data_IF_135880301985
#
_entry.id   IF_135880301985
#
_cell.length_a   1.000
_cell.length_b   1.000
_cell.length_c   1.000
_cell.angle_alpha   90.00
_cell.angle_beta   90.00
_cell.angle_gamma   90.00
#
_symmetry.space_group_name_H-M   'P 1'
#
loop_
_entity.id
_entity.type
_entity.pdbx_description
1 polymer ?
2 non-polymer ?
3 non-polymer ?
4 water ?
#
# COMPACT_ATOMS: atom_id res chain seq x y z
N UNK A 9 26.66 -17.96 0.34
CA UNK A 9 25.68 -16.86 0.22
C UNK A 9 24.30 -17.33 0.64
N UNK A 10 23.67 -16.57 1.52
CA UNK A 10 22.29 -16.87 1.98
C UNK A 10 21.28 -16.51 0.88
N UNK A 11 20.37 -17.44 0.61
CA UNK A 11 19.36 -17.25 -0.45
C UNK A 11 17.98 -17.04 0.16
N UNK A 12 17.28 -16.04 -0.34
CA UNK A 12 15.90 -15.77 0.12
C UNK A 12 14.89 -15.80 -1.03
N UNK A 13 13.83 -16.57 -0.90
CA UNK A 13 12.73 -16.52 -1.90
C UNK A 13 11.68 -15.59 -1.28
N UNK A 14 11.24 -14.60 -2.05
CA UNK A 14 10.23 -13.66 -1.60
C UNK A 14 8.93 -13.86 -2.39
N UNK A 15 7.81 -13.95 -1.69
CA UNK A 15 6.52 -14.21 -2.33
C UNK A 15 5.53 -13.12 -1.94
N UNK A 16 5.48 -12.04 -2.73
CA UNK A 16 4.52 -11.04 -2.46
C UNK A 16 3.08 -11.44 -2.84
N UNK A 17 2.12 -10.72 -2.28
CA UNK A 17 0.73 -10.86 -2.76
C UNK A 17 0.68 -10.21 -4.16
N UNK A 18 -0.35 -10.50 -4.94
CA UNK A 18 -0.39 -10.10 -6.37
C UNK A 18 -0.80 -8.64 -6.61
N UNK A 19 -0.80 -7.81 -5.58
CA UNK A 19 -1.09 -6.37 -5.74
C UNK A 19 0.15 -5.56 -5.99
N UNK A 20 0.04 -4.52 -6.79
CA UNK A 20 1.20 -3.70 -7.18
C UNK A 20 1.86 -3.05 -5.95
N UNK A 21 1.05 -2.61 -4.99
CA UNK A 21 1.61 -2.02 -3.76
C UNK A 21 2.44 -3.02 -2.98
N UNK A 22 1.93 -4.24 -2.86
CA UNK A 22 2.66 -5.32 -2.17
C UNK A 22 3.93 -5.67 -2.93
N UNK A 23 3.83 -5.79 -4.24
CA UNK A 23 5.01 -6.11 -5.09
C UNK A 23 6.06 -5.00 -4.94
N UNK A 24 5.60 -3.77 -4.95
CA UNK A 24 6.52 -2.61 -4.86
C UNK A 24 7.28 -2.64 -3.52
N UNK A 25 6.58 -2.91 -2.43
CA UNK A 25 7.20 -2.96 -1.10
C UNK A 25 8.18 -4.12 -1.02
N UNK A 26 7.75 -5.27 -1.55
CA UNK A 26 8.62 -6.47 -1.53
C UNK A 26 9.90 -6.17 -2.32
N UNK A 27 9.77 -5.49 -3.45
CA UNK A 27 10.96 -5.19 -4.30
C UNK A 27 11.94 -4.26 -3.56
N UNK A 28 11.41 -3.26 -2.89
CA UNK A 28 12.29 -2.35 -2.12
C UNK A 28 13.02 -3.14 -1.01
N UNK A 29 12.31 -4.04 -0.34
CA UNK A 29 12.94 -4.89 0.69
C UNK A 29 14.00 -5.81 0.05
N UNK A 30 13.71 -6.35 -1.14
CA UNK A 30 14.67 -7.23 -1.83
C UNK A 30 15.96 -6.47 -2.14
N UNK A 31 15.82 -5.22 -2.59
CA UNK A 31 17.01 -4.40 -2.90
C UNK A 31 17.85 -4.20 -1.63
N UNK A 32 17.18 -3.96 -0.49
CA UNK A 32 17.91 -3.77 0.80
C UNK A 32 18.71 -5.03 1.12
N UNK A 33 18.05 -6.20 1.05
CA UNK A 33 18.72 -7.48 1.37
C UNK A 33 19.88 -7.74 0.40
N UNK A 34 19.69 -7.41 -0.87
CA UNK A 34 20.77 -7.61 -1.87
C UNK A 34 22.01 -6.81 -1.47
N UNK A 35 21.82 -5.63 -0.93
CA UNK A 35 22.96 -4.80 -0.45
C UNK A 35 23.61 -5.41 0.81
N UNK A 36 22.93 -6.33 1.47
CA UNK A 36 23.46 -6.98 2.70
C UNK A 36 23.93 -8.40 2.40
N UNK A 37 24.34 -8.67 1.16
CA UNK A 37 24.95 -9.98 0.78
C UNK A 37 23.95 -11.13 0.73
N UNK A 38 22.68 -10.84 0.48
CA UNK A 38 21.71 -11.93 0.27
C UNK A 38 21.40 -12.07 -1.23
N UNK A 39 21.10 -13.29 -1.67
CA UNK A 39 20.63 -13.51 -3.06
C UNK A 39 19.11 -13.70 -2.99
N UNK A 40 18.39 -12.99 -3.83
CA UNK A 40 16.93 -12.96 -3.75
C UNK A 40 16.32 -13.65 -4.96
N UNK A 41 15.45 -14.63 -4.72
CA UNK A 41 14.52 -15.09 -5.74
C UNK A 41 13.17 -14.40 -5.53
N UNK A 42 12.77 -13.60 -6.51
CA UNK A 42 11.56 -12.77 -6.41
C UNK A 42 10.46 -13.42 -7.24
N UNK A 43 9.43 -13.95 -6.58
CA UNK A 43 8.50 -14.88 -7.21
C UNK A 43 7.11 -14.27 -7.33
N UNK A 44 6.60 -14.15 -8.56
CA UNK A 44 5.22 -13.72 -8.74
C UNK A 44 4.72 -14.14 -10.12
N UNK A 45 3.50 -13.70 -10.45
CA UNK A 45 2.95 -14.04 -11.76
C UNK A 45 3.66 -13.22 -12.82
N UNK A 46 3.66 -13.73 -14.06
CA UNK A 46 4.43 -13.07 -15.10
C UNK A 46 3.93 -11.65 -15.37
N UNK A 47 2.61 -11.42 -15.26
CA UNK A 47 2.09 -10.08 -15.52
C UNK A 47 2.59 -9.12 -14.45
N UNK A 48 2.75 -9.59 -13.22
CA UNK A 48 3.28 -8.75 -12.16
C UNK A 48 4.77 -8.53 -12.29
N UNK A 49 5.52 -9.59 -12.64
CA UNK A 49 6.96 -9.41 -12.87
C UNK A 49 7.20 -8.41 -14.00
N UNK A 50 6.36 -8.42 -15.04
CA UNK A 50 6.46 -7.43 -16.13
C UNK A 50 6.29 -6.01 -15.60
N UNK A 51 5.29 -5.82 -14.72
CA UNK A 51 4.98 -4.49 -14.22
C UNK A 51 6.08 -3.97 -13.29
N UNK A 52 6.76 -4.86 -12.56
CA UNK A 52 7.69 -4.42 -11.53
C UNK A 52 9.12 -4.36 -12.02
N UNK A 53 9.47 -5.14 -13.05
CA UNK A 53 10.84 -5.17 -13.56
C UNK A 53 11.39 -3.79 -13.91
N UNK A 54 10.65 -2.86 -14.54
CA UNK A 54 11.21 -1.52 -14.80
C UNK A 54 11.70 -0.80 -13.56
N UNK A 55 11.23 -1.17 -12.37
CA UNK A 55 11.66 -0.51 -11.14
C UNK A 55 12.95 -1.06 -10.59
N UNK A 56 13.55 -2.04 -11.24
CA UNK A 56 14.73 -2.71 -10.71
C UNK A 56 15.94 -2.33 -11.55
N UNK A 57 16.86 -1.53 -11.02
CA UNK A 57 18.04 -1.13 -11.81
C UNK A 57 18.90 -2.33 -12.19
N UNK A 58 19.63 -2.16 -13.30
CA UNK A 58 20.45 -3.22 -13.87
C UNK A 58 21.51 -3.74 -12.91
N UNK A 59 21.96 -2.92 -11.95
CA UNK A 59 23.01 -3.33 -11.04
C UNK A 59 22.61 -4.47 -10.12
N UNK A 60 21.30 -4.77 -10.01
CA UNK A 60 20.82 -5.87 -9.17
C UNK A 60 20.69 -7.18 -9.92
N UNK A 61 21.06 -7.23 -11.21
CA UNK A 61 20.79 -8.42 -12.03
C UNK A 61 21.49 -9.66 -11.50
N UNK A 62 22.65 -9.48 -10.86
CA UNK A 62 23.38 -10.62 -10.31
C UNK A 62 22.80 -11.13 -9.00
N UNK A 63 22.08 -10.30 -8.25
CA UNK A 63 21.65 -10.67 -6.90
C UNK A 63 20.15 -10.83 -6.74
N UNK A 64 19.34 -10.39 -7.70
CA UNK A 64 17.88 -10.51 -7.61
C UNK A 64 17.40 -11.18 -8.88
N UNK A 65 16.87 -12.39 -8.77
CA UNK A 65 16.36 -13.17 -9.89
C UNK A 65 14.85 -13.23 -9.81
N UNK A 66 14.17 -12.99 -10.93
CA UNK A 66 12.73 -13.07 -11.02
C UNK A 66 12.32 -14.50 -11.35
N UNK A 67 11.32 -15.03 -10.63
CA UNK A 67 10.90 -16.41 -10.77
C UNK A 67 9.40 -16.41 -11.01
N UNK A 68 8.95 -17.11 -12.04
CA UNK A 68 7.55 -17.08 -12.40
C UNK A 68 6.75 -18.06 -11.54
N UNK A 69 5.63 -17.60 -11.03
CA UNK A 69 4.63 -18.44 -10.37
C UNK A 69 3.45 -18.62 -11.31
N UNK A 70 3.01 -19.85 -11.49
CA UNK A 70 1.88 -20.15 -12.38
C UNK A 70 0.59 -20.32 -11.57
N UNK A 71 -0.48 -19.59 -11.99
CA UNK A 71 -1.83 -19.75 -11.48
C UNK A 71 -2.66 -20.56 -12.49
N UNK A 72 -3.71 -21.26 -12.06
CA UNK A 72 -4.61 -21.89 -13.03
C UNK A 72 -5.15 -20.86 -14.02
N UNK A 73 -5.19 -21.24 -15.29
CA UNK A 73 -5.51 -20.32 -16.37
C UNK A 73 -6.67 -20.87 -17.20
N UNK A 74 -7.50 -19.96 -17.69
CA UNK A 74 -8.59 -20.28 -18.61
C UNK A 74 -8.81 -19.06 -19.49
N UNK A 75 -9.44 -19.22 -20.66
CA UNK A 75 -9.73 -18.03 -21.50
C UNK A 75 -10.60 -17.01 -20.80
N UNK A 76 -11.39 -17.43 -19.82
CA UNK A 76 -12.21 -16.49 -19.07
C UNK A 76 -11.43 -15.79 -17.96
N UNK A 77 -10.29 -16.33 -17.55
CA UNK A 77 -9.43 -15.71 -16.54
C UNK A 77 -7.98 -15.98 -16.94
N UNK A 78 -7.53 -15.30 -17.98
CA UNK A 78 -6.22 -15.60 -18.57
C UNK A 78 -5.10 -14.92 -17.80
N UNK A 79 -3.84 -15.29 -18.08
CA UNK A 79 -2.74 -14.85 -17.18
C UNK A 79 -2.55 -13.36 -17.09
N UNK A 80 -2.94 -12.58 -18.10
CA UNK A 80 -2.76 -11.14 -17.99
C UNK A 80 -3.70 -10.51 -16.97
N UNK A 81 -4.63 -11.28 -16.40
CA UNK A 81 -5.47 -10.79 -15.32
C UNK A 81 -5.03 -11.33 -13.97
N UNK A 82 -3.85 -11.94 -13.88
CA UNK A 82 -3.44 -12.57 -12.63
C UNK A 82 -2.72 -11.55 -11.75
N UNK A 83 -3.41 -10.42 -11.52
CA UNK A 83 -2.93 -9.34 -10.67
C UNK A 83 -4.15 -8.56 -10.23
N UNK A 84 -4.02 -7.85 -9.11
CA UNK A 84 -5.09 -6.94 -8.74
C UNK A 84 -5.05 -5.65 -9.54
N UNK A 85 -3.94 -5.37 -10.20
CA UNK A 85 -3.71 -4.08 -10.84
C UNK A 85 -4.66 -3.89 -12.02
N UNK A 86 -5.67 -3.02 -11.84
CA UNK A 86 -6.72 -2.76 -12.83
C UNK A 86 -7.66 -3.94 -13.01
N UNK A 87 -7.70 -4.85 -12.05
CA UNK A 87 -8.62 -6.01 -12.15
C UNK A 87 -10.06 -5.60 -11.86
N UNK A 88 -11.02 -6.06 -12.68
CA UNK A 88 -12.40 -5.82 -12.37
C UNK A 88 -12.62 -6.33 -10.95
N UNK A 89 -13.27 -5.54 -10.07
CA UNK A 89 -13.45 -5.94 -8.68
C UNK A 89 -14.19 -7.28 -8.52
N UNK A 90 -15.08 -7.56 -9.46
CA UNK A 90 -15.86 -8.82 -9.45
C UNK A 90 -14.97 -10.03 -9.68
N UNK A 91 -13.74 -9.83 -10.17
CA UNK A 91 -12.80 -10.94 -10.33
C UNK A 91 -11.87 -11.12 -9.14
N UNK A 92 -11.99 -10.29 -8.11
CA UNK A 92 -11.05 -10.39 -6.97
C UNK A 92 -11.25 -11.74 -6.25
N UNK A 93 -12.48 -12.26 -6.00
CA UNK A 93 -12.57 -13.60 -5.39
C UNK A 93 -11.88 -14.67 -6.21
N UNK A 94 -12.05 -14.65 -7.53
CA UNK A 94 -11.37 -15.61 -8.40
C UNK A 94 -9.86 -15.49 -8.29
N UNK A 95 -9.35 -14.26 -8.16
CA UNK A 95 -7.90 -14.09 -8.06
C UNK A 95 -7.36 -14.69 -6.76
N UNK A 96 -8.04 -14.45 -5.64
CA UNK A 96 -7.61 -15.06 -4.40
C UNK A 96 -7.66 -16.59 -4.48
N UNK A 97 -8.73 -17.12 -5.07
CA UNK A 97 -8.85 -18.56 -5.19
C UNK A 97 -7.77 -19.14 -6.09
N UNK A 98 -7.53 -18.51 -7.24
CA UNK A 98 -6.48 -18.97 -8.12
C UNK A 98 -5.12 -18.92 -7.43
N UNK A 99 -4.87 -17.87 -6.64
CA UNK A 99 -3.58 -17.76 -5.95
C UNK A 99 -3.40 -18.94 -4.98
N UNK A 100 -4.46 -19.30 -4.26
CA UNK A 100 -4.35 -20.45 -3.36
C UNK A 100 -4.05 -21.73 -4.14
N UNK A 101 -4.47 -21.79 -5.41
CA UNK A 101 -4.24 -22.99 -6.20
C UNK A 101 -2.83 -23.05 -6.79
N UNK A 102 -2.00 -22.04 -6.55
CA UNK A 102 -0.60 -22.11 -6.97
C UNK A 102 0.29 -22.83 -5.97
N UNK A 103 -0.25 -23.35 -4.86
CA UNK A 103 0.62 -23.91 -3.83
C UNK A 103 1.44 -25.08 -4.36
N UNK A 104 0.88 -25.87 -5.24
CA UNK A 104 1.61 -27.05 -5.77
C UNK A 104 2.80 -26.58 -6.61
N UNK A 105 2.56 -25.63 -7.49
CA UNK A 105 3.69 -25.10 -8.26
C UNK A 105 4.70 -24.42 -7.35
N UNK A 106 4.22 -23.68 -6.32
CA UNK A 106 5.13 -23.04 -5.39
C UNK A 106 6.04 -24.06 -4.71
N UNK A 107 5.47 -25.20 -4.33
CA UNK A 107 6.28 -26.25 -3.72
C UNK A 107 7.36 -26.75 -4.67
N UNK A 108 7.02 -26.92 -5.95
CA UNK A 108 8.05 -27.36 -6.89
C UNK A 108 9.15 -26.32 -7.04
N UNK A 109 8.80 -25.03 -7.00
CA UNK A 109 9.81 -23.98 -7.06
C UNK A 109 10.73 -24.06 -5.86
N UNK A 110 10.16 -24.20 -4.66
CA UNK A 110 10.98 -24.30 -3.46
C UNK A 110 11.87 -25.54 -3.51
N UNK A 111 11.36 -26.62 -4.09
CA UNK A 111 12.19 -27.82 -4.22
C UNK A 111 13.35 -27.58 -5.19
N UNK A 112 13.09 -26.90 -6.32
CA UNK A 112 14.16 -26.71 -7.29
C UNK A 112 15.18 -25.69 -6.83
N UNK A 113 14.75 -24.61 -6.18
CA UNK A 113 15.68 -23.55 -5.80
C UNK A 113 16.26 -23.73 -4.40
N UNK A 114 15.58 -24.47 -3.53
CA UNK A 114 16.02 -24.72 -2.17
C UNK A 114 16.57 -23.48 -1.46
N UNK A 115 15.79 -22.41 -1.36
CA UNK A 115 16.26 -21.22 -0.66
C UNK A 115 16.43 -21.51 0.83
N UNK A 116 17.29 -20.72 1.46
CA UNK A 116 17.49 -20.83 2.91
C UNK A 116 16.36 -20.21 3.70
N UNK A 117 15.61 -19.28 3.08
CA UNK A 117 14.59 -18.53 3.80
C UNK A 117 13.47 -18.20 2.83
N UNK A 118 12.22 -18.30 3.31
CA UNK A 118 11.06 -17.75 2.59
C UNK A 118 10.58 -16.50 3.30
N UNK A 119 10.38 -15.41 2.56
CA UNK A 119 9.69 -14.23 3.07
C UNK A 119 8.40 -14.12 2.27
N UNK A 120 7.25 -14.21 2.97
CA UNK A 120 5.95 -14.31 2.33
C UNK A 120 5.02 -13.23 2.85
N UNK A 121 4.05 -12.85 2.01
CA UNK A 121 3.06 -11.81 2.30
C UNK A 121 1.91 -12.40 3.11
N UNK A 122 1.01 -11.52 3.56
CA UNK A 122 0.00 -11.87 4.56
C UNK A 122 -1.30 -12.41 3.96
N UNK A 123 -1.32 -12.74 2.66
CA UNK A 123 -2.54 -13.23 2.03
C UNK A 123 -2.36 -14.62 1.45
N UNK A 124 -1.53 -15.46 2.09
CA UNK A 124 -1.20 -16.76 1.53
C UNK A 124 -0.85 -17.74 2.64
N UNK A 125 -1.83 -18.19 3.41
CA UNK A 125 -1.53 -19.13 4.51
C UNK A 125 -0.92 -20.42 4.01
N UNK A 126 -1.16 -20.80 2.75
CA UNK A 126 -0.52 -21.99 2.20
C UNK A 126 1.00 -21.85 2.12
N UNK A 127 1.54 -20.62 2.06
CA UNK A 127 2.96 -20.48 1.79
C UNK A 127 3.83 -20.91 2.99
N UNK A 128 3.60 -20.45 4.21
CA UNK A 128 4.41 -20.99 5.32
C UNK A 128 4.17 -22.48 5.54
N UNK A 129 2.98 -22.99 5.20
CA UNK A 129 2.73 -24.43 5.31
C UNK A 129 3.61 -25.22 4.36
N UNK A 130 3.73 -24.78 3.12
CA UNK A 130 4.63 -25.47 2.15
C UNK A 130 6.08 -25.40 2.66
N UNK A 131 6.50 -24.24 3.15
CA UNK A 131 7.90 -24.08 3.59
C UNK A 131 8.21 -25.00 4.77
N UNK A 132 7.29 -25.09 5.71
CA UNK A 132 7.48 -25.95 6.92
C UNK A 132 7.63 -27.41 6.49
N UNK A 133 6.84 -27.83 5.51
CA UNK A 133 6.91 -29.21 4.98
C UNK A 133 8.32 -29.48 4.43
N UNK A 134 8.96 -28.48 3.85
CA UNK A 134 10.30 -28.66 3.24
C UNK A 134 11.44 -28.26 4.18
N UNK A 135 11.11 -27.96 5.43
CA UNK A 135 12.12 -27.52 6.44
C UNK A 135 12.79 -26.23 6.00
N UNK A 136 12.02 -25.33 5.40
CA UNK A 136 12.55 -24.01 5.01
C UNK A 136 11.96 -22.97 5.99
N UNK A 137 12.78 -22.28 6.80
CA UNK A 137 12.27 -21.21 7.66
C UNK A 137 11.56 -20.15 6.84
N UNK A 138 10.47 -19.60 7.40
CA UNK A 138 9.65 -18.63 6.69
C UNK A 138 9.21 -17.49 7.59
N UNK A 139 9.31 -16.28 7.07
CA UNK A 139 9.03 -15.07 7.82
C UNK A 139 8.01 -14.27 7.05
N UNK A 140 6.98 -13.80 7.76
CA UNK A 140 5.98 -12.93 7.19
C UNK A 140 6.52 -11.51 7.05
N UNK A 141 6.39 -10.93 5.85
CA UNK A 141 6.60 -9.50 5.64
C UNK A 141 5.24 -8.89 5.34
N UNK A 142 4.72 -8.14 6.29
CA UNK A 142 3.48 -7.41 6.11
C UNK A 142 3.78 -6.03 5.55
N UNK A 143 3.22 -5.71 4.38
CA UNK A 143 3.61 -4.51 3.64
C UNK A 143 2.82 -3.29 4.03
N UNK A 144 1.82 -3.45 4.89
CA UNK A 144 1.02 -2.33 5.35
C UNK A 144 1.37 -2.06 6.82
N UNK A 145 0.60 -1.17 7.45
CA UNK A 145 0.92 -0.71 8.79
C UNK A 145 0.34 -1.59 9.88
N UNK A 146 0.66 -1.22 11.12
CA UNK A 146 0.21 -1.97 12.30
C UNK A 146 -1.06 -1.39 12.91
N UNK A 147 -1.37 -0.11 12.67
CA UNK A 147 -2.48 0.52 13.36
C UNK A 147 -3.79 -0.22 13.11
N UNK A 148 -4.08 -0.52 11.84
CA UNK A 148 -5.33 -1.19 11.53
C UNK A 148 -5.43 -2.58 12.12
N UNK A 149 -4.34 -3.36 12.03
CA UNK A 149 -4.38 -4.70 12.60
C UNK A 149 -4.69 -4.64 14.09
N UNK A 150 -3.98 -3.77 14.81
CA UNK A 150 -4.17 -3.70 16.25
C UNK A 150 -5.55 -3.16 16.59
N UNK A 151 -6.00 -2.14 15.86
CA UNK A 151 -7.35 -1.61 16.07
C UNK A 151 -8.42 -2.67 15.80
N UNK A 152 -8.15 -3.60 14.90
CA UNK A 152 -9.13 -4.62 14.60
C UNK A 152 -9.08 -5.77 15.58
N UNK A 153 -7.88 -6.10 16.08
CA UNK A 153 -7.71 -7.26 16.93
C UNK A 153 -8.17 -7.00 18.36
N UNK A 154 -7.82 -5.83 18.91
CA UNK A 154 -8.16 -5.46 20.28
C UNK A 154 -9.61 -5.73 20.67
N UNK A 155 -10.63 -5.29 19.90
CA UNK A 155 -12.03 -5.49 20.34
C UNK A 155 -12.49 -6.94 20.33
N UNK A 156 -11.80 -7.85 19.65
CA UNK A 156 -12.22 -9.25 19.75
C UNK A 156 -11.92 -9.80 21.15
N UNK A 157 -10.78 -9.41 21.74
CA UNK A 157 -10.41 -9.86 23.07
C UNK A 157 -11.03 -8.99 24.15
N UNK A 158 -11.15 -7.69 23.91
CA UNK A 158 -11.50 -6.72 24.93
C UNK A 158 -12.62 -5.82 24.42
N UNK A 159 -13.82 -6.36 24.19
CA UNK A 159 -14.90 -5.57 23.59
C UNK A 159 -15.37 -4.40 24.46
N UNK A 160 -15.05 -4.40 25.75
CA UNK A 160 -15.52 -3.37 26.66
C UNK A 160 -14.42 -2.44 27.15
N UNK A 161 -13.21 -2.55 26.61
CA UNK A 161 -12.10 -1.70 27.00
C UNK A 161 -11.75 -0.79 25.83
N UNK A 162 -11.50 0.49 26.13
CA UNK A 162 -11.13 1.42 25.08
C UNK A 162 -9.76 1.06 24.53
N UNK A 163 -9.61 1.16 23.22
CA UNK A 163 -8.30 0.91 22.60
C UNK A 163 -7.32 1.89 23.22
N UNK A 164 -6.14 1.42 23.63
CA UNK A 164 -5.23 2.33 24.29
C UNK A 164 -4.58 3.38 23.39
N UNK A 165 -4.19 4.52 23.95
CA UNK A 165 -3.42 5.55 23.19
C UNK A 165 -4.26 6.39 22.23
N UNK A 166 -5.12 5.77 21.42
CA UNK A 166 -5.80 6.54 20.36
C UNK A 166 -7.23 6.98 20.68
N UNK A 167 -7.68 8.00 19.99
CA UNK A 167 -9.09 8.38 20.01
C UNK A 167 -9.82 8.01 18.71
N UNK A 168 -9.17 7.27 17.82
CA UNK A 168 -9.78 6.87 16.56
C UNK A 168 -11.06 6.06 16.79
N UNK A 169 -12.06 6.29 15.95
CA UNK A 169 -13.29 5.50 15.93
C UNK A 169 -13.61 5.12 14.49
N UNK A 170 -13.76 3.84 14.24
CA UNK A 170 -14.10 3.37 12.90
C UNK A 170 -15.56 3.71 12.58
N UNK A 171 -15.78 4.38 11.45
CA UNK A 171 -17.12 4.73 10.99
C UNK A 171 -18.00 3.48 10.85
N UNK A 172 -19.30 3.63 11.02
CA UNK A 172 -20.21 2.45 10.98
C UNK A 172 -20.19 1.84 9.59
N UNK A 173 -19.94 2.63 8.54
CA UNK A 173 -19.83 2.07 7.17
C UNK A 173 -18.89 0.86 7.19
N UNK A 174 -17.65 1.05 7.64
CA UNK A 174 -16.65 -0.05 7.59
C UNK A 174 -16.91 -1.09 8.69
N UNK A 175 -17.53 -0.71 9.80
CA UNK A 175 -17.86 -1.72 10.84
C UNK A 175 -18.83 -2.74 10.23
N UNK A 176 -19.83 -2.28 9.48
CA UNK A 176 -20.77 -3.20 8.80
C UNK A 176 -20.03 -4.05 7.76
N UNK A 177 -19.12 -3.44 7.01
CA UNK A 177 -18.38 -4.16 5.94
C UNK A 177 -17.55 -5.29 6.54
N UNK A 178 -16.91 -5.04 7.68
CA UNK A 178 -15.98 -6.06 8.26
C UNK A 178 -16.71 -6.93 9.28
N UNK A 179 -18.03 -6.73 9.46
CA UNK A 179 -18.81 -7.59 10.37
C UNK A 179 -19.16 -8.91 9.68
N UNK A 188 -17.02 -16.03 5.80
CA UNK A 188 -16.36 -15.33 4.66
C UNK A 188 -15.42 -14.24 5.19
N UNK A 189 -15.99 -13.20 5.82
CA UNK A 189 -15.15 -12.12 6.40
C UNK A 189 -14.29 -12.72 7.51
N UNK A 190 -14.88 -13.60 8.33
CA UNK A 190 -14.12 -14.25 9.42
C UNK A 190 -12.99 -15.09 8.80
N UNK A 191 -13.29 -15.82 7.72
CA UNK A 191 -12.28 -16.70 7.08
C UNK A 191 -11.11 -15.84 6.56
N UNK A 192 -11.42 -14.72 5.92
CA UNK A 192 -10.36 -13.84 5.38
C UNK A 192 -9.50 -13.30 6.53
N UNK A 193 -10.16 -12.88 7.62
CA UNK A 193 -9.42 -12.35 8.79
C UNK A 193 -8.55 -13.43 9.42
N UNK A 194 -9.09 -14.64 9.57
CA UNK A 194 -8.33 -15.76 10.20
C UNK A 194 -7.13 -16.10 9.32
N UNK A 195 -7.32 -16.13 8.00
CA UNK A 195 -6.21 -16.44 7.07
C UNK A 195 -5.14 -15.36 7.17
N UNK A 196 -5.56 -14.09 7.21
CA UNK A 196 -4.60 -12.96 7.30
C UNK A 196 -3.82 -13.04 8.61
N UNK A 197 -4.53 -13.30 9.71
CA UNK A 197 -3.85 -13.31 11.04
C UNK A 197 -2.99 -14.57 11.14
N UNK A 198 -3.40 -15.65 10.47
CA UNK A 198 -2.56 -16.86 10.48
C UNK A 198 -1.20 -16.60 9.85
N UNK A 199 -1.16 -15.85 8.75
CA UNK A 199 0.13 -15.55 8.14
C UNK A 199 1.04 -14.79 9.09
N UNK A 200 0.48 -13.91 9.90
CA UNK A 200 1.32 -13.23 10.89
C UNK A 200 1.69 -14.19 12.01
N UNK A 201 0.71 -14.93 12.51
CA UNK A 201 0.96 -15.77 13.69
C UNK A 201 1.88 -16.94 13.36
N UNK A 202 1.88 -17.43 12.12
CA UNK A 202 2.73 -18.57 11.75
C UNK A 202 4.16 -18.19 11.45
N UNK A 203 4.46 -16.91 11.41
CA UNK A 203 5.78 -16.45 11.02
C UNK A 203 6.84 -16.97 12.01
N UNK A 204 8.01 -17.32 11.48
CA UNK A 204 9.09 -17.89 12.29
C UNK A 204 9.78 -16.73 13.04
N UNK A 205 9.64 -16.72 14.36
CA UNK A 205 10.38 -15.83 15.27
C UNK A 205 10.01 -14.34 15.22
N UNK A 206 9.92 -13.72 14.04
CA UNK A 206 9.59 -12.31 13.94
C UNK A 206 8.60 -12.09 12.81
N UNK A 207 7.87 -10.98 12.89
CA UNK A 207 7.11 -10.41 11.78
C UNK A 207 7.82 -9.14 11.32
N UNK A 208 8.15 -9.06 10.04
CA UNK A 208 8.65 -7.83 9.44
C UNK A 208 7.49 -6.97 9.01
N UNK A 209 7.55 -5.67 9.34
CA UNK A 209 6.46 -4.78 9.01
C UNK A 209 7.00 -3.52 8.35
N UNK A 210 6.28 -3.08 7.31
CA UNK A 210 6.64 -1.88 6.55
C UNK A 210 6.13 -0.63 7.28
N UNK A 211 6.74 -0.34 8.42
CA UNK A 211 6.37 0.87 9.18
C UNK A 211 7.60 1.32 9.96
N UNK A 212 7.41 2.40 10.73
CA UNK A 212 8.53 3.01 11.49
C UNK A 212 8.04 3.49 12.87
N UNK A 213 8.94 3.45 13.86
CA UNK A 213 8.56 3.76 15.26
C UNK A 213 8.06 5.19 15.45
N UNK A 214 8.59 6.15 14.69
CA UNK A 214 8.12 7.51 14.94
C UNK A 214 6.65 7.68 14.60
N UNK A 215 6.11 6.82 13.75
CA UNK A 215 4.69 6.83 13.40
C UNK A 215 3.86 5.82 14.18
N UNK A 216 4.36 4.59 14.39
CA UNK A 216 3.53 3.51 14.91
C UNK A 216 4.16 2.74 16.08
N UNK A 217 5.23 3.27 16.68
CA UNK A 217 5.96 2.52 17.69
C UNK A 217 5.08 1.94 18.80
N UNK A 218 4.23 2.76 19.42
CA UNK A 218 3.42 2.24 20.52
C UNK A 218 2.41 1.19 20.02
N UNK A 219 1.95 1.31 18.77
CA UNK A 219 1.05 0.30 18.21
C UNK A 219 1.80 -0.96 17.81
N UNK A 220 3.05 -0.83 17.37
CA UNK A 220 3.87 -2.02 17.16
C UNK A 220 4.03 -2.82 18.43
N UNK A 221 4.35 -2.14 19.53
CA UNK A 221 4.54 -2.83 20.80
C UNK A 221 3.27 -3.50 21.27
N UNK A 222 2.12 -2.82 21.11
CA UNK A 222 0.85 -3.43 21.52
C UNK A 222 0.50 -4.62 20.63
N UNK A 223 0.66 -4.50 19.30
CA UNK A 223 0.35 -5.65 18.46
C UNK A 223 1.25 -6.82 18.81
N UNK A 224 2.51 -6.56 19.13
CA UNK A 224 3.38 -7.65 19.53
C UNK A 224 2.87 -8.35 20.78
N UNK A 225 2.27 -7.60 21.70
CA UNK A 225 1.65 -8.18 22.89
C UNK A 225 0.39 -8.96 22.54
N UNK A 226 -0.45 -8.42 21.66
CA UNK A 226 -1.68 -9.11 21.29
C UNK A 226 -1.39 -10.41 20.55
N UNK A 227 -0.36 -10.43 19.71
CA UNK A 227 -0.07 -11.61 18.92
C UNK A 227 0.90 -12.55 19.60
N UNK A 228 1.53 -12.10 20.68
CA UNK A 228 2.64 -12.82 21.28
C UNK A 228 3.71 -13.16 20.25
N UNK A 229 4.06 -12.18 19.41
CA UNK A 229 5.12 -12.32 18.42
C UNK A 229 5.97 -11.05 18.40
N UNK A 230 7.26 -11.21 18.14
CA UNK A 230 8.12 -10.05 17.99
C UNK A 230 7.86 -9.36 16.65
N UNK A 231 7.76 -8.03 16.67
CA UNK A 231 7.48 -7.23 15.49
C UNK A 231 8.72 -6.40 15.16
N UNK A 232 9.18 -6.50 13.93
CA UNK A 232 10.43 -5.81 13.49
C UNK A 232 10.12 -4.84 12.35
N UNK A 233 10.27 -3.52 12.58
CA UNK A 233 10.05 -2.53 11.53
C UNK A 233 11.14 -2.50 10.46
N UNK A 234 10.74 -2.43 9.20
CA UNK A 234 11.70 -2.35 8.05
C UNK A 234 11.57 -0.96 7.43
N UNK A 235 10.85 -0.07 8.13
CA UNK A 235 10.89 1.37 7.79
C UNK A 235 10.01 1.71 6.65
N UNK A 236 9.91 3.00 6.29
CA UNK A 236 9.15 3.32 5.12
C UNK A 236 9.99 2.81 3.94
N UNK A 237 9.41 1.94 3.13
CA UNK A 237 10.08 1.48 1.90
C UNK A 237 9.47 2.29 0.75
N UNK A 238 10.06 3.42 0.41
CA UNK A 238 9.50 4.31 -0.63
C UNK A 238 10.35 4.21 -1.90
N UNK A 239 9.70 3.90 -3.01
CA UNK A 239 10.42 3.87 -4.30
C UNK A 239 10.59 5.31 -4.75
N UNK A 240 11.79 5.64 -5.17
CA UNK A 240 12.00 6.99 -5.74
C UNK A 240 12.53 6.84 -7.16
N UNK A 241 11.79 7.27 -8.21
CA UNK A 241 12.27 7.17 -9.57
C UNK A 241 13.26 8.28 -9.92
N UNK A 242 14.11 8.02 -10.90
CA UNK A 242 15.08 8.99 -11.39
C UNK A 242 14.70 9.45 -12.79
N UNK A 249 5.44 10.95 -20.22
CA UNK A 249 4.24 11.15 -19.35
C UNK A 249 4.44 12.40 -18.47
N UNK A 250 5.48 12.39 -17.64
CA UNK A 250 5.69 13.51 -16.68
C UNK A 250 6.00 14.83 -17.38
N UNK A 251 6.68 14.80 -18.53
CA UNK A 251 7.10 16.07 -19.17
C UNK A 251 5.90 16.98 -19.44
N UNK A 252 4.84 16.45 -20.02
CA UNK A 252 3.61 17.22 -20.25
C UNK A 252 3.07 17.71 -18.91
N UNK A 253 3.05 16.83 -17.92
CA UNK A 253 2.50 17.17 -16.59
C UNK A 253 3.38 18.27 -15.96
N UNK A 254 4.69 18.10 -16.04
CA UNK A 254 5.55 19.10 -15.41
C UNK A 254 5.37 20.48 -16.05
N UNK A 255 5.15 20.52 -17.37
CA UNK A 255 4.90 21.81 -18.02
C UNK A 255 3.66 22.49 -17.47
N UNK A 256 2.60 21.72 -17.24
CA UNK A 256 1.39 22.27 -16.66
C UNK A 256 1.61 22.71 -15.22
N UNK A 257 2.32 21.89 -14.44
CA UNK A 257 2.53 22.21 -13.02
C UNK A 257 3.45 23.42 -12.86
N UNK A 258 4.44 23.55 -13.73
CA UNK A 258 5.37 24.67 -13.64
C UNK A 258 4.68 26.02 -13.80
N UNK A 259 3.48 26.05 -14.38
CA UNK A 259 2.72 27.28 -14.56
C UNK A 259 1.88 27.62 -13.34
N UNK A 260 1.86 26.76 -12.33
CA UNK A 260 1.05 26.98 -11.14
C UNK A 260 1.85 27.68 -10.05
N UNK A 261 1.14 28.20 -9.05
CA UNK A 261 1.79 28.76 -7.88
C UNK A 261 2.25 27.64 -6.95
N UNK A 262 3.25 27.91 -6.11
CA UNK A 262 3.74 26.88 -5.20
C UNK A 262 2.64 26.42 -4.23
N UNK A 263 2.67 25.11 -3.92
CA UNK A 263 1.74 24.48 -2.98
C UNK A 263 0.28 24.82 -3.25
N UNK A 264 -0.09 24.87 -4.54
CA UNK A 264 -1.45 25.26 -4.92
C UNK A 264 -2.29 24.12 -5.50
N UNK A 265 -1.70 22.95 -5.72
CA UNK A 265 -2.32 21.89 -6.52
C UNK A 265 -2.43 20.61 -5.70
N UNK A 266 -3.55 19.90 -5.84
CA UNK A 266 -3.68 18.57 -5.25
C UNK A 266 -3.54 17.54 -6.35
N UNK A 267 -2.87 16.44 -6.03
CA UNK A 267 -2.93 15.21 -6.79
C UNK A 267 -4.07 14.36 -6.22
N UNK A 268 -4.83 13.71 -7.10
CA UNK A 268 -6.02 12.92 -6.73
C UNK A 268 -5.79 11.50 -7.25
N UNK A 269 -5.74 10.51 -6.35
CA UNK A 269 -5.56 9.14 -6.82
C UNK A 269 -6.16 8.15 -5.83
N UNK A 270 -6.67 7.05 -6.37
CA UNK A 270 -7.24 5.99 -5.54
C UNK A 270 -6.50 4.67 -5.73
N UNK A 271 -5.23 4.75 -6.10
CA UNK A 271 -4.36 3.59 -6.06
C UNK A 271 -4.48 2.72 -7.29
N UNK A 272 -4.02 1.46 -7.14
CA UNK A 272 -3.90 0.53 -8.26
C UNK A 272 -5.03 -0.49 -8.35
N UNK A 273 -5.88 -0.61 -7.34
CA UNK A 273 -6.91 -1.65 -7.35
C UNK A 273 -8.20 -1.12 -6.77
N UNK A 274 -8.59 0.09 -7.15
CA UNK A 274 -9.89 0.58 -6.73
C UNK A 274 -10.45 1.47 -7.83
N UNK A 275 -11.76 1.36 -8.08
CA UNK A 275 -12.40 2.11 -9.15
C UNK A 275 -13.62 2.80 -8.56
N UNK A 276 -13.51 4.09 -8.22
CA UNK A 276 -14.65 4.76 -7.57
C UNK A 276 -15.88 4.68 -8.46
N UNK A 277 -17.03 4.53 -7.81
CA UNK A 277 -18.29 4.47 -8.54
C UNK A 277 -18.61 5.83 -9.16
N UNK A 278 -19.57 5.85 -10.09
CA UNK A 278 -19.92 7.12 -10.72
C UNK A 278 -20.40 8.12 -9.67
N UNK A 279 -21.13 7.64 -8.67
CA UNK A 279 -21.60 8.55 -7.62
C UNK A 279 -20.44 9.06 -6.78
N UNK A 280 -19.47 8.20 -6.46
CA UNK A 280 -18.31 8.64 -5.71
C UNK A 280 -17.49 9.64 -6.51
N UNK A 281 -17.36 9.42 -7.81
CA UNK A 281 -16.62 10.34 -8.67
C UNK A 281 -17.31 11.69 -8.75
N UNK A 282 -18.64 11.69 -8.73
CA UNK A 282 -19.38 12.93 -8.74
C UNK A 282 -19.10 13.75 -7.49
N UNK A 283 -19.04 13.10 -6.32
CA UNK A 283 -18.76 13.85 -5.10
C UNK A 283 -17.35 14.42 -5.12
N UNK A 284 -16.37 13.61 -5.54
CA UNK A 284 -15.00 14.08 -5.62
C UNK A 284 -14.90 15.25 -6.59
N UNK A 285 -15.50 15.10 -7.77
CA UNK A 285 -15.41 16.15 -8.78
C UNK A 285 -16.04 17.45 -8.30
N UNK A 286 -17.23 17.37 -7.68
CA UNK A 286 -17.86 18.62 -7.23
C UNK A 286 -17.11 19.21 -6.05
N UNK A 287 -16.49 18.38 -5.21
CA UNK A 287 -15.64 18.90 -4.15
C UNK A 287 -14.41 19.61 -4.69
N UNK A 288 -13.80 19.06 -5.75
CA UNK A 288 -12.68 19.75 -6.38
C UNK A 288 -13.13 21.06 -6.99
N UNK A 289 -14.28 21.07 -7.67
CA UNK A 289 -14.79 22.29 -8.30
C UNK A 289 -15.03 23.38 -7.27
N UNK A 290 -15.77 23.06 -6.22
CA UNK A 290 -16.13 24.06 -5.21
C UNK A 290 -14.90 24.57 -4.46
N UNK A 291 -13.84 23.77 -4.35
CA UNK A 291 -12.65 24.23 -3.64
C UNK A 291 -11.84 25.24 -4.44
N UNK A 292 -12.00 25.26 -5.77
CA UNK A 292 -11.28 26.14 -6.68
C UNK A 292 -9.78 25.85 -6.70
N UNK A 293 -9.38 24.69 -6.20
CA UNK A 293 -7.97 24.28 -6.22
C UNK A 293 -7.56 23.91 -7.64
N UNK A 294 -6.24 23.95 -7.90
CA UNK A 294 -5.66 23.26 -9.05
C UNK A 294 -5.61 21.77 -8.74
N UNK A 295 -5.85 20.96 -9.75
CA UNK A 295 -5.85 19.51 -9.52
C UNK A 295 -5.36 18.66 -10.69
N UNK A 296 -4.68 17.57 -10.37
CA UNK A 296 -4.33 16.54 -11.36
C UNK A 296 -5.03 15.30 -10.83
N UNK A 297 -5.90 14.69 -11.62
CA UNK A 297 -6.71 13.54 -11.15
C UNK A 297 -6.49 12.36 -12.10
N UNK A 298 -6.07 11.23 -11.54
CA UNK A 298 -5.87 10.00 -12.33
C UNK A 298 -7.19 9.25 -12.31
N UNK A 299 -7.72 9.00 -13.49
CA UNK A 299 -9.02 8.29 -13.61
C UNK A 299 -8.73 6.99 -14.34
N UNK A 300 -9.15 5.87 -13.76
CA UNK A 300 -8.82 4.57 -14.37
C UNK A 300 -10.07 3.75 -14.59
N UNK A 301 -9.99 2.87 -15.58
CA UNK A 301 -11.10 1.93 -15.85
C UNK A 301 -10.56 0.51 -15.76
N UNK A 302 -11.34 -0.45 -15.24
CA UNK A 302 -10.90 -1.82 -15.11
C UNK A 302 -10.49 -2.41 -16.47
N UNK A 303 -9.56 -3.35 -16.47
CA UNK A 303 -8.99 -3.93 -17.72
C UNK A 303 -10.03 -4.43 -18.73
N UNK A 304 -11.27 -4.70 -18.34
CA UNK A 304 -12.22 -5.13 -19.39
C UNK A 304 -13.33 -4.14 -19.71
N UNK A 305 -13.33 -2.95 -19.12
CA UNK A 305 -14.42 -1.96 -19.28
C UNK A 305 -14.35 -1.27 -20.65
N UNK A 306 -15.35 -1.55 -21.50
CA UNK A 306 -15.38 -0.96 -22.86
C UNK A 306 -16.13 0.38 -22.83
N UNK A 307 -17.02 0.57 -21.86
CA UNK A 307 -17.65 1.92 -21.75
C UNK A 307 -16.68 2.79 -20.93
N UNK A 308 -15.43 2.90 -21.39
CA UNK A 308 -14.39 3.67 -20.68
C UNK A 308 -14.35 5.11 -21.19
N UNK A 309 -15.04 6.03 -20.52
CA UNK A 309 -14.91 7.44 -20.95
C UNK A 309 -14.62 8.39 -19.82
N UNK A 310 -13.57 9.18 -19.93
CA UNK A 310 -13.32 10.21 -18.88
C UNK A 310 -14.50 11.18 -18.84
N UNK A 311 -14.97 11.61 -20.00
CA UNK A 311 -16.11 12.58 -20.06
C UNK A 311 -17.37 11.94 -19.50
N UNK A 312 -17.64 10.70 -19.87
CA UNK A 312 -18.85 9.99 -19.35
C UNK A 312 -18.72 9.76 -17.83
N UNK A 313 -17.55 9.36 -17.36
CA UNK A 313 -17.30 9.06 -15.93
C UNK A 313 -17.44 10.30 -15.06
N UNK A 314 -17.15 11.48 -15.60
CA UNK A 314 -17.14 12.71 -14.79
C UNK A 314 -18.44 13.51 -14.97
N UNK A 315 -18.85 14.38 -14.02
CA UNK A 315 -20.03 15.22 -14.22
C UNK A 315 -19.90 16.02 -15.51
N UNK A 316 -21.04 16.20 -16.17
CA UNK A 316 -21.06 16.91 -17.45
C UNK A 316 -20.57 18.34 -17.27
N UNK A 317 -19.67 18.77 -18.15
CA UNK A 317 -19.09 20.09 -18.10
C UNK A 317 -18.02 20.31 -17.06
N UNK A 318 -17.65 19.27 -16.29
CA UNK A 318 -16.72 19.44 -15.17
C UNK A 318 -15.38 19.98 -15.63
N UNK A 319 -14.76 19.33 -16.62
CA UNK A 319 -13.43 19.76 -17.04
C UNK A 319 -13.46 21.09 -17.78
N UNK A 320 -14.54 21.38 -18.52
CA UNK A 320 -14.62 22.68 -19.17
C UNK A 320 -14.84 23.81 -18.16
N UNK A 321 -15.62 23.55 -17.11
CA UNK A 321 -15.74 24.55 -16.05
C UNK A 321 -14.41 24.72 -15.31
N UNK A 322 -13.68 23.63 -15.10
CA UNK A 322 -12.43 23.72 -14.37
C UNK A 322 -11.38 24.46 -15.18
N UNK A 323 -11.41 24.30 -16.51
CA UNK A 323 -10.47 24.96 -17.39
C UNK A 323 -9.01 24.78 -17.04
N UNK A 324 -8.33 25.91 -16.83
CA UNK A 324 -6.90 25.88 -16.56
C UNK A 324 -6.57 25.18 -15.24
N UNK A 325 -7.53 25.08 -14.33
CA UNK A 325 -7.25 24.60 -12.99
C UNK A 325 -7.15 23.09 -12.90
N UNK A 326 -7.74 22.37 -13.84
CA UNK A 326 -7.89 20.93 -13.73
C UNK A 326 -7.22 20.19 -14.88
N UNK A 327 -6.66 19.03 -14.54
CA UNK A 327 -6.07 18.13 -15.55
C UNK A 327 -6.45 16.71 -15.13
N UNK A 328 -6.96 15.92 -16.07
CA UNK A 328 -7.23 14.49 -15.78
C UNK A 328 -6.23 13.61 -16.54
N UNK A 329 -5.61 12.68 -15.84
CA UNK A 329 -4.66 11.73 -16.46
C UNK A 329 -5.37 10.38 -16.56
N UNK A 330 -5.34 9.76 -17.73
CA UNK A 330 -6.02 8.46 -17.90
C UNK A 330 -5.07 7.30 -17.63
N UNK A 331 -5.47 6.39 -16.76
CA UNK A 331 -4.68 5.16 -16.56
C UNK A 331 -3.73 5.21 -15.41
N UNK A 332 -2.54 5.71 -15.68
CA UNK A 332 -1.50 5.69 -14.63
C UNK A 332 -0.78 7.02 -14.66
N UNK A 333 -0.42 7.50 -13.50
CA UNK A 333 0.29 8.78 -13.42
C UNK A 333 1.63 8.61 -12.70
N UNK A 334 2.62 9.50 -12.92
CA UNK A 334 3.88 9.44 -12.14
C UNK A 334 3.67 10.06 -10.75
N UNK A 335 3.08 9.25 -9.87
CA UNK A 335 2.64 9.74 -8.57
C UNK A 335 3.79 10.36 -7.78
N UNK A 336 4.92 9.65 -7.69
CA UNK A 336 6.02 10.16 -6.89
C UNK A 336 6.53 11.49 -7.44
N UNK A 337 6.72 11.57 -8.76
CA UNK A 337 7.24 12.81 -9.34
C UNK A 337 6.27 13.97 -9.11
N UNK A 338 4.96 13.70 -9.16
CA UNK A 338 3.99 14.77 -8.96
C UNK A 338 3.98 15.24 -7.52
N UNK A 339 4.06 14.30 -6.56
CA UNK A 339 4.09 14.67 -5.15
C UNK A 339 5.31 15.50 -4.83
N UNK A 340 6.41 15.26 -5.54
CA UNK A 340 7.64 16.00 -5.29
C UNK A 340 7.68 17.38 -5.93
N UNK A 341 6.77 17.68 -6.86
CA UNK A 341 6.78 18.98 -7.52
C UNK A 341 6.37 20.09 -6.56
N UNK A 342 7.07 21.23 -6.65
CA UNK A 342 6.84 22.33 -5.71
C UNK A 342 5.44 22.92 -5.81
N UNK A 343 4.70 22.68 -6.91
CA UNK A 343 3.34 23.19 -6.95
C UNK A 343 2.36 22.34 -6.16
N UNK A 344 2.76 21.14 -5.73
CA UNK A 344 1.83 20.23 -5.08
C UNK A 344 1.69 20.60 -3.62
N UNK A 345 0.47 20.91 -3.19
CA UNK A 345 0.24 21.31 -1.81
C UNK A 345 -0.62 20.33 -1.03
N UNK A 346 -1.17 19.32 -1.69
CA UNK A 346 -1.96 18.32 -1.00
C UNK A 346 -2.17 17.09 -1.87
N UNK A 347 -2.61 16.02 -1.23
CA UNK A 347 -2.77 14.71 -1.86
C UNK A 347 -4.13 14.19 -1.39
N UNK A 348 -5.11 14.19 -2.29
CA UNK A 348 -6.43 13.60 -2.07
C UNK A 348 -6.27 12.11 -2.39
N UNK A 349 -6.23 11.28 -1.35
CA UNK A 349 -5.70 9.92 -1.48
C UNK A 349 -6.69 8.93 -0.90
N UNK A 350 -6.77 7.74 -1.51
CA UNK A 350 -7.51 6.66 -0.88
C UNK A 350 -6.84 6.13 0.38
N UNK A 351 -5.64 6.63 0.71
CA UNK A 351 -4.87 6.24 1.91
C UNK A 351 -4.41 4.80 1.85
N UNK A 352 -4.18 4.26 0.66
CA UNK A 352 -3.33 3.08 0.57
C UNK A 352 -1.99 3.34 1.23
N UNK A 353 -1.39 2.28 1.79
CA UNK A 353 -0.24 2.49 2.66
C UNK A 353 0.97 3.05 1.92
N UNK A 354 1.28 2.54 0.72
CA UNK A 354 2.44 3.11 0.03
C UNK A 354 2.22 4.58 -0.30
N UNK A 355 0.99 4.96 -0.64
CA UNK A 355 0.69 6.35 -0.97
C UNK A 355 0.85 7.23 0.26
N UNK A 356 0.43 6.75 1.42
CA UNK A 356 0.62 7.49 2.66
C UNK A 356 2.12 7.67 2.94
N UNK A 357 2.88 6.57 2.83
CA UNK A 357 4.34 6.62 3.11
C UNK A 357 5.03 7.59 2.16
N UNK A 358 4.60 7.59 0.88
CA UNK A 358 5.19 8.52 -0.11
C UNK A 358 4.87 9.96 0.27
N UNK A 359 3.61 10.23 0.58
CA UNK A 359 3.19 11.61 0.94
C UNK A 359 4.02 12.13 2.12
N UNK A 360 4.23 11.28 3.12
CA UNK A 360 5.03 11.67 4.29
C UNK A 360 6.49 11.86 3.87
N UNK A 361 7.00 10.95 3.05
CA UNK A 361 8.40 11.09 2.63
C UNK A 361 8.63 12.40 1.89
N UNK A 362 7.66 12.82 1.09
CA UNK A 362 7.80 14.02 0.29
C UNK A 362 7.20 15.24 0.95
N UNK A 363 6.69 15.10 2.17
CA UNK A 363 6.22 16.25 2.93
C UNK A 363 4.90 16.84 2.48
N UNK A 364 4.01 16.05 1.89
CA UNK A 364 2.78 16.56 1.29
C UNK A 364 1.62 16.21 2.23
N UNK A 365 0.83 17.20 2.66
CA UNK A 365 -0.37 16.91 3.47
C UNK A 365 -1.36 16.03 2.72
N UNK A 366 -1.93 15.09 3.46
CA UNK A 366 -2.89 14.14 2.93
C UNK A 366 -4.29 14.61 3.26
N UNK A 367 -5.19 14.55 2.27
CA UNK A 367 -6.62 14.72 2.46
C UNK A 367 -7.24 13.35 2.21
N UNK A 368 -7.60 12.65 3.28
CA UNK A 368 -7.91 11.22 3.17
C UNK A 368 -9.31 10.99 2.67
N UNK A 369 -9.45 10.18 1.63
CA UNK A 369 -10.75 9.67 1.21
C UNK A 369 -10.66 8.15 1.15
N UNK A 370 -10.57 7.48 2.30
CA UNK A 370 -10.39 6.03 2.30
C UNK A 370 -11.59 5.30 1.72
N UNK A 371 -11.35 4.13 1.15
CA UNK A 371 -12.43 3.40 0.46
C UNK A 371 -12.72 2.04 1.10
N UNK A 372 -11.68 1.24 1.30
CA UNK A 372 -11.88 -0.10 1.88
C UNK A 372 -10.62 -0.70 2.47
N UNK A 373 -10.71 -1.98 2.85
CA UNK A 373 -9.58 -2.69 3.49
C UNK A 373 -8.93 -1.86 4.61
N UNK A 374 -7.61 -1.73 4.63
CA UNK A 374 -6.90 -1.02 5.72
C UNK A 374 -7.04 0.50 5.60
N UNK A 375 -7.54 0.98 4.47
CA UNK A 375 -7.57 2.44 4.21
C UNK A 375 -8.25 3.25 5.33
N UNK A 376 -9.45 2.90 5.85
CA UNK A 376 -10.03 3.72 6.89
C UNK A 376 -9.14 3.79 8.14
N UNK A 377 -8.46 2.69 8.45
CA UNK A 377 -7.52 2.75 9.57
C UNK A 377 -6.33 3.62 9.26
N UNK A 378 -5.79 3.51 8.04
CA UNK A 378 -4.67 4.36 7.63
C UNK A 378 -5.04 5.84 7.72
N UNK A 379 -6.23 6.20 7.27
CA UNK A 379 -6.65 7.60 7.37
C UNK A 379 -6.76 8.05 8.83
N UNK A 380 -7.21 7.16 9.71
CA UNK A 380 -7.24 7.51 11.13
C UNK A 380 -5.85 7.76 11.70
N UNK A 381 -4.87 6.93 11.30
CA UNK A 381 -3.51 7.13 11.77
C UNK A 381 -2.94 8.43 11.23
N UNK A 382 -3.22 8.74 9.96
CA UNK A 382 -2.78 9.99 9.36
C UNK A 382 -3.33 11.17 10.15
N UNK A 383 -4.61 11.11 10.46
CA UNK A 383 -5.24 12.17 11.23
C UNK A 383 -4.62 12.27 12.62
N UNK A 384 -4.42 11.14 13.28
CA UNK A 384 -3.81 11.14 14.61
C UNK A 384 -2.38 11.67 14.59
N UNK A 385 -1.59 11.29 13.58
CA UNK A 385 -0.23 11.81 13.50
C UNK A 385 -0.18 13.28 13.08
N UNK A 386 -1.30 13.84 12.63
CA UNK A 386 -1.34 15.23 12.24
C UNK A 386 -0.75 15.57 10.89
N UNK A 387 -0.46 14.59 10.04
CA UNK A 387 0.18 14.88 8.75
C UNK A 387 -0.88 14.87 7.66
N UNK A 388 -2.15 14.76 8.06
CA UNK A 388 -3.24 14.86 7.11
C UNK A 388 -4.55 15.03 7.85
N UNK A 389 -5.62 15.12 7.06
CA UNK A 389 -6.99 15.25 7.52
C UNK A 389 -7.82 14.22 6.77
N UNK A 390 -8.94 13.85 7.35
CA UNK A 390 -9.84 12.83 6.72
C UNK A 390 -11.19 13.43 6.35
N UNK A 391 -11.59 13.25 5.10
CA UNK A 391 -12.95 13.66 4.69
C UNK A 391 -13.91 12.61 5.22
N UNK A 392 -14.76 13.02 6.15
CA UNK A 392 -15.68 12.07 6.81
C UNK A 392 -16.86 11.73 5.90
N UNK A 393 -17.33 10.50 6.01
CA UNK A 393 -18.48 10.07 5.22
C UNK A 393 -19.78 10.39 5.98
N UNK A 394 -20.89 10.44 5.25
CA UNK A 394 -22.21 10.71 5.86
C UNK A 394 -22.67 9.50 6.67
N UNK A 395 -23.76 9.58 7.45
CA UNK A 395 -24.16 8.46 8.30
C UNK A 395 -24.46 7.18 7.51
N UNK A 396 -24.68 7.31 6.21
CA UNK A 396 -25.00 6.16 5.34
C UNK A 396 -23.74 5.64 4.61
N UNK A 397 -22.60 6.24 4.88
CA UNK A 397 -21.34 5.76 4.29
C UNK A 397 -21.00 6.42 2.97
N UNK A 398 -21.60 7.56 2.69
CA UNK A 398 -21.36 8.21 1.40
C UNK A 398 -20.33 9.32 1.50
N UNK A 399 -19.48 9.45 0.48
CA UNK A 399 -18.51 10.57 0.41
C UNK A 399 -19.32 11.86 0.27
N UNK A 400 -18.82 12.94 0.84
CA UNK A 400 -19.55 14.21 0.85
C UNK A 400 -18.73 15.27 0.12
N UNK A 401 -19.30 15.80 -0.97
CA UNK A 401 -18.60 16.86 -1.70
C UNK A 401 -18.27 18.05 -0.81
N UNK A 402 -19.14 18.36 0.16
CA UNK A 402 -18.90 19.52 1.01
C UNK A 402 -17.69 19.30 1.91
N UNK A 403 -17.51 18.08 2.41
CA UNK A 403 -16.36 17.78 3.27
C UNK A 403 -15.07 17.81 2.46
N UNK A 404 -15.11 17.27 1.24
CA UNK A 404 -13.93 17.29 0.38
C UNK A 404 -13.53 18.73 0.07
N UNK A 405 -14.48 19.54 -0.35
CA UNK A 405 -14.19 20.94 -0.67
C UNK A 405 -13.64 21.67 0.54
N UNK A 406 -14.25 21.47 1.70
CA UNK A 406 -13.85 22.22 2.90
C UNK A 406 -12.40 21.94 3.26
N UNK A 407 -12.00 20.66 3.22
CA UNK A 407 -10.65 20.30 3.65
C UNK A 407 -9.61 20.78 2.65
N UNK A 408 -9.90 20.66 1.35
CA UNK A 408 -8.98 21.22 0.36
C UNK A 408 -8.84 22.73 0.54
N UNK A 409 -9.96 23.40 0.81
CA UNK A 409 -9.94 24.84 1.05
C UNK A 409 -9.05 25.19 2.24
N UNK A 410 -9.21 24.49 3.36
CA UNK A 410 -8.46 24.82 4.56
C UNK A 410 -6.99 24.44 4.43
N UNK A 411 -6.70 23.29 3.84
CA UNK A 411 -5.33 22.79 3.81
C UNK A 411 -4.51 23.45 2.72
N UNK A 412 -5.10 23.61 1.53
CA UNK A 412 -4.37 23.96 0.33
C UNK A 412 -4.68 25.38 -0.15
N UNK A 413 -5.96 25.73 -0.29
CA UNK A 413 -6.31 26.97 -0.97
C UNK A 413 -6.14 28.17 -0.06
N UNK A 414 -6.82 28.15 1.09
CA UNK A 414 -6.77 29.28 2.02
C UNK A 414 -5.70 29.12 3.09
N UNK A 415 -5.23 27.89 3.34
CA UNK A 415 -4.09 27.62 4.22
C UNK A 415 -4.33 28.09 5.64
N UNK A 416 -5.46 27.65 6.20
CA UNK A 416 -5.78 27.86 7.61
C UNK A 416 -5.46 26.64 8.47
N UNK A 417 -4.85 25.62 7.87
CA UNK A 417 -4.45 24.40 8.63
C UNK A 417 -2.95 24.17 8.41
N UNK A 418 -2.12 25.19 8.66
CA UNK A 418 -0.66 25.10 8.40
C UNK A 418 0.00 24.04 9.29
N UNK A 419 -0.65 23.68 10.40
CA UNK A 419 -0.10 22.64 11.32
C UNK A 419 0.08 21.33 10.55
N UNK A 420 -0.87 20.99 9.68
CA UNK A 420 -0.80 19.72 8.90
C UNK A 420 0.42 19.76 7.99
N UNK A 421 0.66 20.89 7.31
CA UNK A 421 1.84 21.03 6.43
C UNK A 421 3.11 20.96 7.28
N UNK A 422 3.09 21.62 8.44
CA UNK A 422 4.29 21.66 9.31
C UNK A 422 4.64 20.24 9.78
N UNK A 423 3.63 19.46 10.17
CA UNK A 423 3.89 18.09 10.68
C UNK A 423 4.36 17.19 9.54
N UNK A 424 3.79 17.36 8.35
CA UNK A 424 4.21 16.55 7.19
C UNK A 424 5.67 16.84 6.84
N UNK A 425 6.05 18.11 6.93
CA UNK A 425 7.44 18.51 6.61
C UNK A 425 8.40 17.99 7.69
N UNK A 426 7.98 18.01 8.95
CA UNK A 426 8.81 17.43 10.00
C UNK A 426 8.95 15.93 9.84
N UNK A 427 7.86 15.25 9.44
CA UNK A 427 7.93 13.82 9.17
C UNK A 427 8.86 13.52 8.00
N UNK A 428 8.76 14.34 6.94
CA UNK A 428 9.65 14.20 5.80
C UNK A 428 11.12 14.31 6.23
N UNK A 429 11.43 15.26 7.10
CA UNK A 429 12.84 15.36 7.49
C UNK A 429 13.26 14.18 8.34
N UNK A 430 12.37 13.63 9.16
CA UNK A 430 12.71 12.43 9.90
C UNK A 430 12.97 11.26 8.95
N UNK A 431 12.07 11.07 7.97
CA UNK A 431 12.22 9.94 7.06
C UNK A 431 13.46 10.08 6.18
N UNK A 432 13.74 11.30 5.70
CA UNK A 432 14.90 11.53 4.87
C UNK A 432 16.21 11.32 5.65
N UNK A 433 16.17 11.38 6.97
CA UNK A 433 17.38 11.15 7.75
C UNK A 433 17.73 9.68 7.88
N UNK A 434 16.79 8.78 7.62
CA UNK A 434 17.05 7.37 7.82
C UNK A 434 17.94 6.82 6.71
N UNK A 435 18.72 5.79 7.06
CA UNK A 435 19.54 5.16 6.06
C UNK A 435 19.52 3.64 6.11
N UNK A 436 20.65 3.00 5.79
CA UNK A 436 20.69 1.52 5.71
C UNK A 436 20.53 0.87 7.09
N UNK A 437 20.75 1.63 8.17
CA UNK A 437 20.56 1.04 9.48
C UNK A 437 19.11 0.62 9.73
N UNK A 438 18.18 1.19 8.97
CA UNK A 438 16.77 0.78 8.98
C UNK A 438 16.62 -0.74 8.85
N UNK A 439 17.59 -1.42 8.24
CA UNK A 439 17.49 -2.84 7.98
C UNK A 439 18.35 -3.68 8.91
N UNK A 440 19.09 -3.08 9.84
CA UNK A 440 19.98 -3.82 10.73
C UNK A 440 19.23 -4.86 11.55
N UNK A 441 18.09 -4.48 12.13
CA UNK A 441 17.39 -5.42 13.02
C UNK A 441 16.84 -6.60 12.23
N UNK A 442 16.30 -6.35 11.03
CA UNK A 442 15.85 -7.45 10.18
C UNK A 442 17.00 -8.41 9.89
N UNK A 443 18.15 -7.87 9.49
CA UNK A 443 19.25 -8.74 9.09
C UNK A 443 19.77 -9.55 10.26
N UNK A 444 19.83 -8.96 11.45
CA UNK A 444 20.29 -9.71 12.61
C UNK A 444 19.32 -10.83 12.96
N UNK A 445 18.02 -10.56 12.86
CA UNK A 445 17.03 -11.57 13.20
C UNK A 445 17.02 -12.70 12.18
N UNK A 446 17.21 -12.39 10.91
CA UNK A 446 17.32 -13.45 9.90
C UNK A 446 18.55 -14.30 10.19
N UNK A 447 19.67 -13.65 10.48
CA UNK A 447 20.89 -14.41 10.77
C UNK A 447 20.70 -15.35 11.96
N UNK A 448 20.13 -14.83 13.06
CA UNK A 448 19.89 -15.66 14.24
C UNK A 448 18.97 -16.84 13.93
N UNK A 449 17.86 -16.58 13.26
CA UNK A 449 16.92 -17.65 12.94
C UNK A 449 17.62 -18.76 12.18
N UNK A 450 18.39 -18.39 11.16
CA UNK A 450 19.02 -19.40 10.34
C UNK A 450 20.07 -20.17 11.14
N UNK A 451 20.78 -19.51 12.06
CA UNK A 451 21.76 -20.21 12.87
C UNK A 451 21.10 -21.17 13.86
N UNK A 452 19.96 -20.78 14.41
CA UNK A 452 19.22 -21.68 15.33
C UNK A 452 18.63 -22.87 14.55
N UNK A 453 18.03 -22.59 13.40
CA UNK A 453 17.37 -23.66 12.60
C UNK A 453 18.40 -24.68 12.11
N UNK A 454 19.60 -24.23 11.80
CA UNK A 454 20.67 -25.15 11.34
C UNK A 454 21.00 -26.16 12.45
N UNK A 455 21.01 -25.72 13.70
CA UNK A 455 21.24 -26.67 14.83
C UNK A 455 20.10 -27.69 14.88
N UNK A 456 18.86 -27.22 14.79
CA UNK A 456 17.70 -28.14 14.92
C UNK A 456 17.64 -29.07 13.71
N UNK A 457 18.22 -28.64 12.59
CA UNK A 457 18.24 -29.42 11.34
C UNK A 457 16.82 -29.44 10.74
#
# INVERSE_FOLDING_TARGET
>A
MDAAQQGDTTTILMLPWLGYGHLSAFLELAKSLSRRNFHIYFCSTSVNLDAIKPKLPSSFSDSIQFVELHLPSSPEFPPHLHTTNGLPPTLMPALHQAFSMAAQHFESILQTLAPHLLIYDSLQPWAPRVASSLKIPAINFNTTGVFGISQGLHPIHYPHSKFPFSEFVLHNHWKAMYSTADGASTERTRKRGEAFLYCLHASCSVILINSFRELEGKYMDYLSVLLNKKVVPVGPLVYEPNQDGEDEGYSSIKNWLDKKEPSSTVFVSFGSEYFPSKEEMEEIAHGLEASEVNFIWVVRFPQGDNTSGIEDALPKGFLERAGERGMVVKGWAPQAKILKHWSTGGFVSHCGWNSVMESMMFGVPIIGVPMHVDQPFNAGLVEEAGVGVEAKRDPDGKIQRDEVAKLIKEVVVEKTREDVRKKAREMSEILRSKGEEKFDEMVAEISLLLKIEHHHHHH
#
